data_IF_190825717399
#
_entry.id   IF_190825717399
#
_cell.length_a   1.000
_cell.length_b   1.000
_cell.length_c   1.000
_cell.angle_alpha   90.00
_cell.angle_beta   90.00
_cell.angle_gamma   90.00
#
_symmetry.space_group_name_H-M   'P 1'
#
loop_
_entity.id
_entity.type
_entity.pdbx_description
1 polymer ?
#
# COMPACT_ATOMS: atom_id res chain seq x y z
N UNK A 1 -19.42 37.44 14.16
CA UNK A 1 -20.46 35.79 13.62
C UNK A 1 -18.52 35.33 12.98
N UNK A 2 -18.49 33.98 13.91
CA UNK A 2 -18.10 33.22 13.72
C UNK A 2 -18.04 32.58 12.43
N UNK A 3 -17.75 32.49 11.31
CA UNK A 3 -17.93 32.30 10.08
C UNK A 3 -17.77 30.46 10.39
N UNK A 4 -19.10 29.99 10.12
CA UNK A 4 -18.62 28.16 10.24
C UNK A 4 -17.63 28.05 9.13
N UNK A 5 -16.06 27.32 9.54
CA UNK A 5 -16.03 26.88 8.23
C UNK A 5 -16.14 25.90 7.81
N UNK A 6 -15.92 25.48 6.41
CA UNK A 6 -17.06 24.58 5.72
C UNK A 6 -16.98 23.24 6.41
N UNK A 7 -17.37 22.39 6.06
CA UNK A 7 -16.98 21.06 6.83
C UNK A 7 -16.32 20.43 5.97
N UNK A 8 -14.88 19.88 6.91
CA UNK A 8 -13.54 19.17 6.31
C UNK A 8 -14.45 18.07 5.50
N UNK A 9 -13.77 17.93 4.50
CA UNK A 9 -14.19 16.84 3.70
C UNK A 9 -13.38 15.60 4.16
N UNK A 10 -14.08 14.13 4.49
CA UNK A 10 -13.13 13.43 5.18
C UNK A 10 -13.21 12.15 4.18
N UNK A 11 -12.80 12.03 3.63
CA UNK A 11 -11.82 10.84 2.92
C UNK A 11 -10.42 10.13 3.00
N UNK A 12 -10.74 8.29 3.85
CA UNK A 12 -9.99 7.98 3.66
C UNK A 12 -9.72 6.90 2.79
N UNK A 13 -8.13 6.82 2.90
CA UNK A 13 -7.59 5.67 2.10
C UNK A 13 -6.92 4.59 2.75
N UNK A 14 -7.58 3.34 2.39
CA UNK A 14 -7.17 2.19 3.57
C UNK A 14 -6.65 0.80 2.34
N UNK A 15 -5.51 0.39 3.03
CA UNK A 15 -5.25 -1.03 2.26
C UNK A 15 -4.57 -1.65 3.89
N UNK A 16 -3.93 -3.00 2.70
CA UNK A 16 -2.60 -3.66 3.76
C UNK A 16 -1.49 -3.77 3.36
N UNK A 17 -0.59 -4.06 3.89
CA UNK A 17 0.50 -4.60 4.15
C UNK A 17 0.67 -5.80 3.89
N UNK A 18 1.62 -6.60 3.53
CA UNK A 18 2.12 -8.29 3.76
C UNK A 18 3.50 -8.65 3.63
N UNK A 19 3.92 -9.37 4.29
CA UNK A 19 4.86 -10.07 3.87
C UNK A 19 4.80 -11.29 2.70
N UNK A 20 5.24 -11.18 1.67
CA UNK A 20 5.31 -11.90 0.70
C UNK A 20 6.52 -13.09 1.17
N UNK A 21 6.24 -14.07 1.93
CA UNK A 21 6.85 -15.40 2.43
C UNK A 21 7.47 -16.17 1.26
N UNK A 22 6.68 -15.82 -0.36
CA UNK A 22 6.60 -16.18 -1.15
C UNK A 22 8.10 -15.88 -2.55
N UNK A 23 8.14 -15.00 -2.00
CA UNK A 23 8.57 -13.72 -3.25
C UNK A 23 8.13 -13.65 -4.12
N UNK A 24 6.85 -14.13 -4.46
CA UNK A 24 5.98 -14.18 -5.20
C UNK A 24 5.43 -12.90 -6.41
N UNK A 25 5.63 -11.30 -5.78
CA UNK A 25 5.45 -10.59 -5.70
C UNK A 25 3.78 -10.09 -5.89
N UNK A 26 3.08 -11.21 -5.36
CA UNK A 26 1.74 -10.72 -5.13
C UNK A 26 1.15 -11.80 -3.80
N UNK A 27 -0.16 -11.31 -3.45
CA UNK A 27 -0.26 -12.23 -1.88
C UNK A 27 -0.57 -13.58 -2.44
N UNK A 28 -0.32 -14.70 -1.28
CA UNK A 28 -0.76 -15.95 -1.40
C UNK A 28 -1.14 -16.33 -0.18
N UNK A 29 -1.98 -17.84 0.07
CA UNK A 29 -2.22 -18.77 1.34
C UNK A 29 -0.81 -18.62 2.28
N UNK A 30 0.40 -18.08 2.04
CA UNK A 30 1.23 -18.39 2.85
C UNK A 30 1.49 -16.96 3.27
N UNK A 31 1.03 -15.74 2.69
CA UNK A 31 1.44 -14.49 3.18
C UNK A 31 0.96 -13.92 4.54
N UNK A 32 1.92 -13.51 5.24
CA UNK A 32 1.49 -12.71 6.69
C UNK A 32 1.77 -11.52 6.73
N UNK A 33 0.47 -10.68 6.73
CA UNK A 33 0.36 -9.48 7.40
C UNK A 33 1.39 -8.91 8.31
N UNK A 34 1.79 -7.63 8.24
CA UNK A 34 2.80 -6.75 8.84
C UNK A 34 2.06 -6.25 9.42
N UNK A 35 2.00 -6.02 10.87
CA UNK A 35 1.79 -4.71 11.66
C UNK A 35 2.72 -3.79 11.96
N UNK A 36 2.59 -2.68 12.24
CA UNK A 36 3.91 -1.38 12.37
C UNK A 36 4.71 -1.43 10.62
N UNK A 37 4.27 -1.45 9.95
CA UNK A 37 5.08 -1.23 8.71
C UNK A 37 4.27 0.15 8.37
N UNK A 38 5.39 0.86 7.70
CA UNK A 38 5.11 2.77 7.71
C UNK A 38 5.28 2.85 6.21
N UNK A 39 3.84 4.05 5.58
CA UNK A 39 3.88 4.03 4.28
C UNK A 39 4.06 5.46 4.03
N UNK A 40 4.29 5.77 2.75
CA UNK A 40 4.19 7.36 2.37
C UNK A 40 2.85 7.53 1.25
N UNK A 41 1.80 8.11 1.42
CA UNK A 41 0.45 8.72 0.53
C UNK A 41 1.47 10.16 0.06
N UNK A 42 2.27 10.09 -1.76
CA UNK A 42 2.07 11.55 -1.76
C UNK A 42 1.42 11.45 -3.33
N UNK A 43 0.67 12.74 -3.27
CA UNK A 43 -0.17 13.23 -4.30
C UNK A 43 0.40 14.18 -4.86
N UNK A 44 0.17 14.70 -6.44
CA UNK A 44 0.78 15.73 -6.89
C UNK A 44 -0.73 16.19 -7.79
N UNK A 45 -0.35 17.42 -7.83
CA UNK A 45 -1.48 17.94 -9.41
C UNK A 45 -0.82 17.47 -10.56
N UNK A 46 -2.05 17.11 -11.52
CA UNK A 46 -2.08 16.63 -12.85
C UNK A 46 -1.43 17.26 -13.65
N UNK A 47 -1.72 18.40 -13.72
CA UNK A 47 -1.25 19.82 -15.02
C UNK A 47 0.35 20.50 -14.34
N UNK A 48 0.39 20.57 -13.45
CA UNK A 48 1.58 21.30 -12.84
C UNK A 48 2.78 20.23 -12.67
N UNK A 49 1.93 18.99 -11.74
CA UNK A 49 2.94 17.93 -11.20
C UNK A 49 3.47 18.23 -10.12
N UNK A 50 2.83 19.41 -9.31
CA UNK A 50 3.42 19.97 -7.83
C UNK A 50 3.02 18.97 -6.50
N UNK A 51 3.51 18.61 -5.59
CA UNK A 51 3.27 18.54 -4.54
C UNK A 51 2.03 18.70 -4.07
N UNK A 52 0.29 18.10 -3.80
CA UNK A 52 -0.52 18.58 -3.48
C UNK A 52 -0.86 18.69 -1.77
N UNK A 53 0.17 17.30 -1.73
CA UNK A 53 0.46 16.77 0.25
C UNK A 53 0.98 15.81 -0.19
N UNK A 54 1.24 15.64 1.26
CA UNK A 54 1.83 14.50 1.89
C UNK A 54 1.45 13.72 2.89
N UNK A 55 1.28 12.49 3.41
CA UNK A 55 0.83 11.68 3.93
C UNK A 55 1.79 10.74 4.64
N UNK A 56 2.15 10.00 5.99
CA UNK A 56 2.56 8.83 6.59
C UNK A 56 1.42 7.68 7.77
N UNK A 57 1.46 6.80 6.97
CA UNK A 57 0.43 6.16 7.92
C UNK A 57 1.28 4.77 8.23
N UNK A 58 0.40 3.95 9.11
CA UNK A 58 1.03 3.31 10.09
C UNK A 58 0.22 1.76 9.77
N UNK A 59 0.86 0.91 9.87
CA UNK A 59 -0.43 -0.33 9.77
C UNK A 59 -0.47 -0.84 11.45
N UNK A 60 -1.78 -1.38 11.74
CA UNK A 60 -2.22 -1.40 12.41
C UNK A 60 -2.27 -3.57 12.56
N UNK A 61 -3.19 -4.07 13.35
CA UNK A 61 -2.92 -5.49 13.49
C UNK A 61 -4.08 -5.56 12.01
N UNK A 62 -3.40 -7.35 11.68
CA UNK A 62 -3.80 -7.69 10.40
C UNK A 62 -3.55 -6.35 9.13
N UNK A 63 -2.29 -5.55 9.65
CA UNK A 63 -1.45 -5.16 8.41
C UNK A 63 -2.14 -3.98 7.99
N UNK A 64 -3.64 -3.48 8.52
CA UNK A 64 -4.45 -2.57 7.82
C UNK A 64 -4.01 -1.24 8.19
N UNK A 65 -3.54 -0.32 7.47
CA UNK A 65 -3.76 0.66 7.52
C UNK A 65 -4.75 1.96 6.94
N UNK A 66 -5.10 3.14 7.52
CA UNK A 66 -6.38 4.12 7.28
C UNK A 66 -5.73 5.58 7.47
N UNK A 67 -5.25 5.89 5.72
CA UNK A 67 -4.70 7.70 5.72
C UNK A 67 -6.31 8.89 5.31
N UNK A 68 -6.21 9.59 6.72
CA UNK A 68 -7.12 10.30 6.40
C UNK A 68 -6.95 11.70 5.38
N UNK A 69 -7.40 12.26 4.10
CA UNK A 69 -7.15 12.94 3.13
C UNK A 69 -8.34 13.97 3.25
N UNK A 70 -7.99 15.10 3.96
CA UNK A 70 -8.33 16.22 4.27
C UNK A 70 -8.96 17.25 2.94
N UNK A 71 -9.54 17.73 2.98
CA UNK A 71 -10.06 18.73 2.11
C UNK A 71 -10.59 18.08 0.73
N UNK A 72 -11.07 18.94 -0.23
CA UNK A 72 -11.69 18.23 -1.53
C UNK A 72 -10.42 18.12 -2.68
N UNK A 73 -10.14 16.64 -2.79
CA UNK A 73 -9.28 16.75 -4.05
C UNK A 73 -9.72 16.23 -5.41
N UNK A 74 -9.26 16.89 -6.22
CA UNK A 74 -9.96 16.18 -8.03
C UNK A 74 -9.01 16.38 -8.91
N UNK A 75 -9.34 15.36 -9.09
CA UNK A 75 -7.87 14.52 -10.43
C UNK A 75 -6.35 14.95 -10.29
N UNK A 76 -6.05 14.30 -9.09
CA UNK A 76 -4.51 14.15 -8.57
C UNK A 76 -3.79 13.02 -9.08
N UNK A 77 -2.80 13.02 -9.28
CA UNK A 77 -2.26 11.67 -9.20
C UNK A 77 -1.48 11.36 -7.81
N UNK A 78 -1.83 10.61 -7.32
CA UNK A 78 -1.39 9.77 -5.84
C UNK A 78 -0.26 8.27 -6.03
N UNK A 79 -0.02 8.65 -5.46
CA UNK A 79 1.45 7.08 -4.83
C UNK A 79 1.22 7.25 -3.58
N UNK A 80 1.18 5.40 -3.00
CA UNK A 80 1.26 5.01 -2.23
C UNK A 80 2.66 4.20 -2.36
N UNK A 81 3.71 4.61 -1.47
CA UNK A 81 5.20 4.09 -1.23
C UNK A 81 5.41 2.88 0.16
N UNK A 82 6.23 2.07 -0.31
CA UNK A 82 6.28 1.61 1.38
C UNK A 82 7.75 2.46 2.20
N UNK A 83 7.82 2.87 3.38
CA UNK A 83 8.88 3.12 3.73
C UNK A 83 9.87 2.08 4.86
N UNK A 84 9.35 1.49 5.38
CA UNK A 84 9.92 0.55 6.40
C UNK A 84 8.75 -1.02 6.59
N UNK A 85 9.44 -1.75 6.98
CA UNK A 85 8.60 -2.87 8.07
C UNK A 85 8.75 -3.09 9.43
N UNK A 86 7.93 -3.08 9.80
CA UNK A 86 7.75 -3.91 11.56
C UNK A 86 8.41 -5.35 11.63
N UNK A 87 8.98 -5.63 10.31
CA UNK A 87 9.82 -7.11 10.17
C UNK A 87 10.92 -7.01 10.34
N UNK A 88 11.85 -7.23 10.96
CA UNK A 88 13.17 -7.63 10.48
C UNK A 88 13.67 -8.76 9.09
N UNK A 89 12.95 -9.78 9.10
CA UNK A 89 12.91 -10.49 8.37
C UNK A 89 11.87 -10.73 6.80
N UNK A 90 11.46 -9.62 7.25
CA UNK A 90 10.82 -9.53 5.60
C UNK A 90 10.35 -7.69 5.61
N UNK A 91 11.72 -6.92 5.12
CA UNK A 91 11.44 -5.78 4.92
C UNK A 91 12.23 -5.41 3.26
N UNK A 92 12.31 -6.30 2.93
CA UNK A 92 13.00 -5.96 1.07
C UNK A 92 11.43 -5.25 1.06
N UNK A 93 12.28 -4.14 0.59
CA UNK A 93 11.22 -3.26 -0.55
C UNK A 93 11.65 -3.90 -2.37
N UNK A 94 10.40 -4.95 -2.88
CA UNK A 94 10.44 -4.93 -4.37
C UNK A 94 11.26 -4.53 -5.75
N UNK A 95 11.81 -4.25 -5.74
CA UNK A 95 12.66 -3.39 -7.03
C UNK A 95 12.68 -4.11 -8.39
N UNK A 96 12.59 -5.75 -8.47
CA UNK A 96 12.46 -6.70 -9.32
C UNK A 96 11.23 -7.07 -9.73
N UNK A 97 11.24 -7.67 -11.08
CA UNK A 97 9.76 -8.36 -11.39
C UNK A 97 8.63 -7.87 -11.84
N UNK A 98 7.65 -8.66 -11.22
CA UNK A 98 6.01 -7.77 -11.20
C UNK A 98 5.53 -6.97 -10.37
N UNK A 99 6.37 -7.46 -8.81
CA UNK A 99 5.98 -6.95 -7.93
C UNK A 99 6.42 -4.90 -7.94
N UNK A 100 5.12 -4.64 -7.64
CA UNK A 100 5.34 -2.66 -7.56
C UNK A 100 5.36 -2.03 -6.36
N UNK A 101 6.40 -1.55 -6.42
CA UNK A 101 7.56 -0.96 -5.22
C UNK A 101 6.28 -0.20 -4.70
N UNK A 102 5.40 0.35 -5.11
CA UNK A 102 4.26 1.54 -5.28
C UNK A 102 3.06 0.77 -5.80
N UNK A 103 2.21 1.77 -4.91
CA UNK A 103 0.78 1.60 -6.20
C UNK A 103 0.20 3.46 -5.94
N UNK A 104 0.31 3.13 -7.38
CA UNK A 104 -0.32 4.99 -8.26
C UNK A 104 -2.11 4.79 -8.37
N UNK A 105 -2.14 5.89 -8.34
CA UNK A 105 -3.76 5.62 -8.36
C UNK A 105 -4.16 6.89 -8.96
N UNK A 106 -5.28 7.75 -9.82
CA UNK A 106 -5.84 8.96 -9.61
C UNK A 106 -7.17 9.11 -7.89
N UNK A 107 -6.75 10.09 -7.84
CA UNK A 107 -8.01 10.05 -6.32
C UNK A 107 -8.66 11.05 -6.49
N UNK A 108 -10.25 11.19 -6.67
CA UNK A 108 -11.41 12.08 -6.42
C UNK A 108 -11.70 11.95 -5.04
N UNK A 109 -11.68 12.58 -3.95
CA UNK A 109 -12.18 12.54 -2.97
C UNK A 109 -14.01 12.75 -2.97
N UNK A 110 -14.52 11.89 -2.32
CA UNK A 110 -15.65 11.65 -1.98
C UNK A 110 -16.42 11.88 -0.46
N UNK A 111 -16.95 12.90 0.12
CA UNK A 111 -16.94 13.35 1.99
C UNK A 111 -17.84 11.82 2.24
N UNK A 112 -17.43 11.57 3.52
CA UNK A 112 -17.54 10.52 3.99
C UNK A 112 -17.27 9.45 3.63
N UNK A 113 -16.25 9.03 2.26
CA UNK A 113 -16.21 7.38 1.94
C UNK A 113 -15.02 7.34 2.33
N UNK A 114 -14.92 5.57 2.18
CA UNK A 114 -13.38 5.60 2.25
C UNK A 114 -13.18 4.60 0.78
N UNK A 115 -11.79 4.60 0.21
CA UNK A 115 -11.08 3.91 -0.73
C UNK A 115 -10.53 2.40 -0.11
N UNK A 116 -10.62 1.61 -0.24
CA UNK A 116 -10.11 0.74 -0.78
C UNK A 116 -8.98 0.22 -1.77
N UNK A 117 -7.91 0.00 -1.33
CA UNK A 117 -6.64 -0.13 -2.57
C UNK A 117 -5.63 -1.56 -2.70
N UNK A 118 -5.28 -1.72 -3.23
CA UNK A 118 -4.33 -3.11 -2.90
C UNK A 118 -3.55 -3.06 -2.28
N UNK A 119 -3.05 -4.08 -1.93
CA UNK A 119 -2.31 -4.45 -0.50
C UNK A 119 -0.91 -4.26 -1.44
N UNK A 120 0.27 -4.17 -0.64
CA UNK A 120 1.89 -3.52 -0.73
C UNK A 120 2.65 -4.78 0.11
N UNK A 121 3.35 -5.45 -0.91
CA UNK A 121 4.09 -6.36 -0.02
C UNK A 121 5.78 -6.13 0.09
N UNK A 122 6.26 -6.27 0.94
CA UNK A 122 7.66 -6.69 1.36
C UNK A 122 8.00 -7.76 0.93
N UNK A 123 9.36 -8.40 0.43
CA UNK A 123 9.78 -9.41 0.27
C UNK A 123 10.51 -10.31 1.70
N UNK A 124 9.83 -11.26 2.20
CA UNK A 124 10.97 -12.12 3.18
C UNK A 124 12.16 -12.22 2.44
N UNK A 125 13.49 -12.12 3.12
CA UNK A 125 14.93 -12.31 2.67
C UNK A 125 14.66 -13.99 2.51
N UNK A 126 14.24 -14.98 2.84
CA UNK A 126 14.29 -15.77 2.50
C UNK A 126 12.78 -17.01 2.29
N UNK A 127 13.09 -16.86 1.08
CA UNK A 127 11.42 -17.61 0.87
C UNK A 127 11.00 -19.15 1.58
N UNK A 128 9.75 -19.47 1.72
CA UNK A 128 9.23 -20.38 2.60
C UNK A 128 9.81 -21.57 1.85
N UNK A 129 10.13 -22.93 2.53
CA UNK A 129 10.45 -24.04 1.87
C UNK A 129 9.05 -24.30 1.48
N UNK A 130 7.74 -24.37 1.24
CA UNK A 130 6.83 -24.85 1.35
C UNK A 130 6.28 -23.98 -0.11
N UNK A 131 6.68 -23.15 -0.49
CA UNK A 131 6.30 -22.41 -1.67
C UNK A 131 6.29 -22.83 -2.98
N UNK A 132 7.11 -24.01 -3.20
CA UNK A 132 7.13 -24.87 -4.52
C UNK A 132 5.57 -25.17 -4.44
N UNK A 133 4.80 -25.85 -3.40
CA UNK A 133 3.95 -26.36 -3.07
C UNK A 133 2.64 -25.03 -3.69
N UNK A 134 2.92 -24.17 -2.78
CA UNK A 134 2.03 -22.71 -3.49
C UNK A 134 2.04 -22.72 -4.81
N UNK A 135 3.11 -22.56 -6.03
CA UNK A 135 3.23 -22.01 -7.10
C UNK A 135 2.42 -23.33 -7.89
N UNK A 136 3.14 -24.45 -7.26
CA UNK A 136 2.26 -25.99 -8.42
C UNK A 136 0.78 -26.10 -7.88
N UNK A 137 -0.17 -25.57 -6.91
CA UNK A 137 -1.62 -25.03 -6.63
C UNK A 137 -1.60 -24.15 -7.67
N UNK A 138 -1.10 -22.82 -7.64
CA UNK A 138 -1.40 -22.00 -9.14
C UNK A 138 -1.34 -22.28 -10.25
N UNK A 139 -1.14 -23.61 -10.63
CA UNK A 139 -0.06 -23.96 -11.97
C UNK A 139 0.82 -23.17 -12.87
N UNK A 140 1.56 -22.44 -11.81
CA UNK A 140 2.74 -21.94 -12.30
C UNK A 140 3.86 -22.32 -11.74
N UNK A 141 5.14 -22.04 -12.58
CA UNK A 141 6.42 -22.08 -12.34
C UNK A 141 7.19 -21.47 -10.98
N UNK A 142 7.86 -21.32 -10.13
CA UNK A 142 8.31 -20.71 -9.72
C UNK A 142 9.78 -19.51 -10.14
N UNK A 143 9.52 -18.53 -9.97
CA UNK A 143 9.82 -17.26 -10.63
C UNK A 143 11.45 -17.46 -10.64
N UNK A 144 12.54 -18.26 -10.13
CA UNK A 144 13.60 -18.58 -10.04
C UNK A 144 14.21 -20.25 -10.09
N UNK A 145 13.06 -20.97 -10.53
CA UNK A 145 13.52 -22.04 -10.99
C UNK A 145 13.60 -22.46 -12.40
#
# INVERSE_FOLDING_TARGET
EDIPQPPVSQFHIQGQVYCDTCRAGFITELSEFIPGASLRLQCKDKENGDVTFTEVGYTRAEGLYSMLVERDHKNEFCEITLISSGRKDCNEIPTEGWAKPSLKFKLNTVNGTTRTVNPLGFFKKEALPKCAQVYNKLGMYPPNM
#
